data_IF_996841751748
#
_entry.id   IF_996841751748
#
_cell.length_a   1.000
_cell.length_b   1.000
_cell.length_c   1.000
_cell.angle_alpha   90.00
_cell.angle_beta   90.00
_cell.angle_gamma   90.00
#
_symmetry.space_group_name_H-M   'P 1'
#
loop_
_entity.id
_entity.type
_entity.pdbx_description
1 polymer ?
#
# COMPACT_ATOMS: atom_id res chain seq x y z
N UNK A 1 -0.78 -9.92 11.92
CA UNK A 1 0.02 -8.03 11.50
C UNK A 1 -0.38 -7.82 10.21
N UNK A 2 -0.65 -6.91 10.04
CA UNK A 2 -1.97 -6.00 9.20
C UNK A 2 -0.37 -5.23 8.15
N UNK A 3 0.22 -5.43 7.10
CA UNK A 3 1.12 -5.20 6.82
C UNK A 3 0.64 -4.12 5.61
N UNK A 4 0.75 -2.35 5.26
CA UNK A 4 0.24 -1.97 4.28
C UNK A 4 1.63 -2.13 3.09
N UNK A 5 1.07 -2.50 1.99
CA UNK A 5 2.41 -2.13 0.98
C UNK A 5 2.27 -1.13 0.02
N UNK A 6 3.38 -0.70 -0.37
CA UNK A 6 3.40 0.76 -1.57
C UNK A 6 4.20 0.24 -2.42
N UNK A 7 3.27 0.66 -3.60
CA UNK A 7 4.47 0.61 -5.08
C UNK A 7 4.30 1.90 -5.66
N UNK A 8 5.13 2.02 -5.93
CA UNK A 8 5.56 3.25 -6.68
C UNK A 8 6.51 3.52 -7.61
N UNK A 9 6.68 2.35 -8.36
CA UNK A 9 7.57 1.92 -9.41
C UNK A 9 7.00 2.37 -10.96
N UNK A 10 7.38 2.73 -11.68
CA UNK A 10 6.73 3.35 -12.66
C UNK A 10 5.29 3.96 -12.89
N UNK A 11 4.72 4.15 -13.94
CA UNK A 11 3.43 5.05 -14.41
C UNK A 11 2.03 4.38 -13.52
N UNK A 12 2.39 3.44 -12.66
CA UNK A 12 1.29 2.71 -11.71
C UNK A 12 1.49 2.67 -10.16
N UNK A 13 0.38 3.75 -9.28
CA UNK A 13 0.25 3.79 -7.93
C UNK A 13 -0.10 2.39 -7.76
N UNK A 14 0.08 1.45 -6.71
CA UNK A 14 -0.42 0.14 -6.30
C UNK A 14 -0.59 0.30 -4.79
N UNK A 15 -1.33 0.07 -3.95
CA UNK A 15 -1.27 -0.40 -2.37
C UNK A 15 -2.33 -1.64 -2.38
N UNK A 16 -1.44 -2.11 -1.32
CA UNK A 16 -2.72 -3.63 -0.81
C UNK A 16 -2.11 -3.74 0.73
N UNK A 17 -3.51 -4.18 1.40
CA UNK A 17 -2.89 -4.89 2.89
C UNK A 17 -2.96 -6.30 2.80
N UNK A 18 -1.82 -6.76 3.41
CA UNK A 18 -1.61 -8.02 3.80
C UNK A 18 -1.46 -8.08 4.99
N UNK A 19 -2.91 -9.13 5.00
CA UNK A 19 -2.38 -10.07 6.78
C UNK A 19 -1.62 -11.27 6.44
N UNK A 20 -0.89 -10.91 7.36
CA UNK A 20 0.34 -12.09 7.84
C UNK A 20 -0.51 -13.38 8.68
N UNK A 21 -1.51 -13.26 9.20
CA UNK A 21 -1.77 -14.57 9.90
C UNK A 21 -3.05 -15.48 9.28
N UNK A 22 -3.63 -14.80 7.86
CA UNK A 22 -4.32 -14.92 7.13
C UNK A 22 -3.46 -15.21 5.75
N UNK A 23 -2.13 -15.42 5.49
CA UNK A 23 -1.43 -14.80 4.25
C UNK A 23 -2.09 -14.56 3.04
N UNK A 24 -2.65 -13.79 3.15
CA UNK A 24 -3.18 -13.27 2.06
C UNK A 24 -3.79 -11.27 1.85
N UNK A 25 -3.98 -11.21 0.86
CA UNK A 25 -3.61 -9.52 0.56
C UNK A 25 -5.72 -9.63 0.90
N UNK A 26 -5.77 -8.87 1.53
CA UNK A 26 -7.27 -8.47 2.13
C UNK A 26 -7.85 -7.28 0.94
N UNK A 27 -7.05 -6.05 0.60
CA UNK A 27 -7.25 -5.04 -0.41
C UNK A 27 -6.73 -4.91 -1.39
N UNK A 28 -6.52 -4.00 -2.24
CA UNK A 28 -5.96 -3.71 -3.29
C UNK A 28 -6.20 -2.99 -4.32
N UNK A 29 -5.71 -1.83 -4.08
CA UNK A 29 -6.23 -0.52 -5.48
C UNK A 29 -4.88 -1.10 -5.97
N UNK A 30 -4.96 0.03 -7.23
CA UNK A 30 -4.12 0.17 -8.47
C UNK A 30 -4.39 1.23 -8.95
N UNK A 31 -3.79 2.55 -9.43
CA UNK A 31 -4.18 3.96 -10.20
C UNK A 31 -3.25 3.92 -11.23
N UNK A 32 -3.60 4.03 -12.56
CA UNK A 32 -2.45 4.46 -13.59
C UNK A 32 -2.59 6.09 -13.57
N UNK A 33 -1.52 6.62 -13.22
CA UNK A 33 -1.63 8.30 -12.81
C UNK A 33 -0.63 8.57 -13.65
N UNK A 34 -0.98 10.25 -13.76
CA UNK A 34 0.43 10.69 -14.24
C UNK A 34 0.78 12.08 -13.30
N UNK A 35 0.10 11.51 -12.51
CA UNK A 35 0.52 12.60 -10.95
C UNK A 35 1.61 11.88 -10.69
N UNK A 36 2.02 12.78 -9.57
CA UNK A 36 3.50 12.14 -8.88
C UNK A 36 3.11 11.31 -7.76
N UNK A 37 3.94 10.16 -7.16
CA UNK A 37 2.99 9.17 -6.39
C UNK A 37 3.17 9.88 -5.24
N UNK A 38 3.80 10.22 -5.00
CA UNK A 38 3.32 10.95 -3.26
C UNK A 38 1.80 11.52 -2.95
N UNK A 39 1.35 11.94 -4.61
CA UNK A 39 0.34 12.81 -4.38
C UNK A 39 -1.15 11.73 -4.51
N UNK A 40 -0.65 10.84 -5.10
CA UNK A 40 -1.70 9.39 -5.15
C UNK A 40 -1.64 8.47 -4.05
N UNK A 41 -0.82 8.33 -3.56
CA UNK A 41 -0.52 7.30 -2.49
C UNK A 41 -1.46 7.01 -1.39
N UNK A 42 -1.51 8.10 -0.67
CA UNK A 42 -1.94 8.47 0.43
C UNK A 42 -3.45 8.53 0.93
N UNK A 43 -3.71 8.64 -0.74
CA UNK A 43 -5.56 8.71 -1.23
C UNK A 43 -5.64 6.87 -1.32
N UNK A 44 -5.07 6.26 -2.31
CA UNK A 44 -5.09 4.74 -2.24
C UNK A 44 -5.27 3.99 -0.97
N UNK A 45 -3.67 4.34 -0.21
CA UNK A 45 -4.21 3.68 1.30
C UNK A 45 -5.45 3.95 2.08
N UNK A 46 -5.87 5.40 1.68
CA UNK A 46 -7.00 5.36 2.94
C UNK A 46 -8.02 4.94 2.50
N UNK A 47 -8.13 4.38 0.74
CA UNK A 47 -9.04 3.63 0.51
C UNK A 47 -9.39 2.34 0.84
N UNK A 48 -7.88 1.54 0.57
CA UNK A 48 -7.98 0.64 1.36
C UNK A 48 -8.48 0.34 2.61
N UNK A 49 -7.66 1.17 3.62
CA UNK A 49 -8.32 1.30 5.10
C UNK A 49 -9.94 1.83 5.31
N UNK A 50 -10.57 2.28 4.49
CA UNK A 50 -11.91 2.63 4.23
C UNK A 50 -12.50 1.45 4.23
N UNK A 51 -12.43 1.20 2.92
CA UNK A 51 -13.11 -0.50 2.22
C UNK A 51 -13.26 -1.68 3.20
N UNK A 52 -11.62 -1.63 4.09
CA UNK A 52 -12.05 -2.62 5.32
C UNK A 52 -11.89 -2.26 6.41
N UNK A 53 -12.81 -1.37 7.01
CA UNK A 53 -13.41 -0.33 7.92
C UNK A 53 -11.80 -0.80 9.07
N UNK A 54 -10.76 -0.28 8.72
CA UNK A 54 -9.86 0.01 9.51
C UNK A 54 -8.98 0.95 9.54
N UNK A 55 -8.47 1.54 10.73
CA UNK A 55 -7.83 2.80 11.01
C UNK A 55 -6.12 2.81 10.57
N UNK A 56 -5.39 3.39 10.52
CA UNK A 56 -4.34 3.66 10.48
C UNK A 56 -3.50 2.89 11.81
N UNK A 57 -4.20 3.00 12.95
CA UNK A 57 -3.43 2.69 13.73
C UNK A 57 -3.28 1.01 14.45
N UNK A 58 -4.17 0.61 13.02
CA UNK A 58 -4.21 -1.28 13.22
C UNK A 58 -3.53 -1.69 11.96
N UNK A 59 -2.68 -0.99 11.09
CA UNK A 59 -1.54 -1.42 10.56
C UNK A 59 -0.47 -1.15 10.89
N UNK A 60 0.47 -2.30 11.07
CA UNK A 60 1.23 -2.49 12.06
C UNK A 60 3.07 -2.55 11.43
N UNK A 61 2.39 -2.63 10.11
CA UNK A 61 4.24 -2.35 8.94
C UNK A 61 3.94 -2.24 7.99
N UNK A 62 4.96 -1.43 7.34
CA UNK A 62 4.81 -0.57 5.67
C UNK A 62 5.92 -1.40 5.51
N UNK A 63 5.20 -1.68 3.84
CA UNK A 63 6.40 -2.00 3.01
C UNK A 63 6.63 -1.22 1.70
N UNK A 64 7.51 -0.63 1.38
CA UNK A 64 7.75 0.43 -0.17
C UNK A 64 8.64 -0.04 -1.03
N UNK A 65 7.48 -0.22 -2.12
CA UNK A 65 8.98 -0.18 -3.35
C UNK A 65 9.19 0.73 -4.03
N UNK A 66 10.14 1.23 -4.25
CA UNK A 66 10.97 2.36 -4.82
C UNK A 66 12.01 2.34 -5.86
N UNK A 67 11.24 2.35 -7.30
CA UNK A 67 11.77 1.92 -8.24
C UNK A 67 11.98 0.24 -8.68
N UNK A 68 12.72 -0.14 -9.30
CA UNK A 68 12.66 -1.51 -10.67
C UNK A 68 13.41 -2.23 -9.06
N UNK A 69 12.35 -3.11 -8.60
CA UNK A 69 13.22 -3.90 -7.55
C UNK A 69 13.96 -3.45 -6.26
N UNK A 70 13.52 -2.25 -6.10
CA UNK A 70 13.91 -1.83 -4.47
C UNK A 70 12.84 -1.91 -3.25
N UNK A 71 13.09 -2.32 -2.02
CA UNK A 71 12.22 -1.97 -1.42
C UNK A 71 13.16 -1.21 -0.27
N UNK A 72 12.62 -0.48 0.55
CA UNK A 72 13.06 0.79 1.23
C UNK A 72 12.90 0.58 2.75
N UNK A 73 12.19 -0.37 3.38
CA UNK A 73 11.62 -0.89 4.61
C UNK A 73 10.50 -1.26 4.84
N UNK A 74 10.32 -1.95 5.89
CA UNK A 74 9.64 -3.00 6.35
C UNK A 74 9.17 -2.00 8.17
N UNK A 75 8.03 -1.37 8.48
CA UNK A 75 8.11 -1.06 9.93
C UNK A 75 6.35 -1.65 10.03
#
# INVERSE_FOLDING_TARGET
MQILGIDTSGKVAAAALYDTEQHCIKAQQTLYTRRTHSQVILPLAERILSDLEMTWQQVEGFAVAVGPGSYTGLR
#
